data_IF_595738535624
#
_entry.id   IF_595738535624
#
_cell.length_a   1.000
_cell.length_b   1.000
_cell.length_c   1.000
_cell.angle_alpha   90.00
_cell.angle_beta   90.00
_cell.angle_gamma   90.00
#
_symmetry.space_group_name_H-M   'P 1'
#
loop_
_entity.id
_entity.type
_entity.pdbx_description
1 polymer ?
#
# COMPACT_ATOMS: atom_id res chain seq x y z
N UNK A 1 11.88 -30.08 -4.13
CA UNK A 1 11.69 -30.00 -5.27
C UNK A 1 11.31 -28.54 -5.61
N UNK A 2 12.30 -27.87 -6.47
CA UNK A 2 12.37 -26.57 -7.04
C UNK A 2 10.51 -26.31 -7.69
N UNK A 3 9.86 -25.12 -6.62
CA UNK A 3 9.01 -24.51 -7.10
C UNK A 3 8.77 -23.98 -8.66
N UNK A 4 8.33 -24.26 -10.13
CA UNK A 4 8.41 -23.46 -10.47
C UNK A 4 8.62 -21.80 -11.16
N UNK A 5 9.22 -21.32 -12.02
CA UNK A 5 9.35 -19.88 -11.52
C UNK A 5 7.84 -19.39 -11.68
N UNK A 6 6.92 -18.40 -11.38
CA UNK A 6 5.98 -17.71 -11.21
C UNK A 6 6.06 -17.22 -12.29
N UNK A 7 5.03 -16.97 -13.21
CA UNK A 7 4.67 -16.45 -14.71
C UNK A 7 3.94 -15.51 -14.23
N UNK A 8 4.53 -13.97 -14.53
CA UNK A 8 3.70 -12.77 -13.48
C UNK A 8 2.64 -12.00 -15.10
N UNK A 9 1.45 -12.29 -15.05
CA UNK A 9 0.43 -11.60 -16.03
C UNK A 9 0.85 -10.06 -15.93
N UNK A 10 -0.01 -9.41 -16.96
CA UNK A 10 0.12 -7.50 -17.14
C UNK A 10 -1.03 -7.26 -16.33
N UNK A 11 -2.03 -8.44 -16.08
CA UNK A 11 -3.12 -8.18 -15.17
C UNK A 11 -4.06 -9.14 -14.19
N UNK A 12 -4.19 -8.85 -13.64
CA UNK A 12 -5.44 -9.93 -12.73
C UNK A 12 -6.66 -9.17 -12.82
N UNK A 13 -7.53 -10.38 -12.40
CA UNK A 13 -9.15 -9.86 -12.65
C UNK A 13 -9.23 -9.85 -11.12
N UNK A 14 -9.95 -8.96 -11.15
CA UNK A 14 -10.72 -8.46 -9.40
C UNK A 14 -12.11 -8.32 -9.60
N UNK A 15 -13.26 -8.19 -8.99
CA UNK A 15 -14.75 -7.89 -8.94
C UNK A 15 -14.97 -6.56 -9.50
N UNK A 16 -16.02 -6.96 -10.75
CA UNK A 16 -16.63 -5.96 -11.34
C UNK A 16 -15.76 -5.85 -12.44
N UNK A 17 -15.13 -7.13 -12.83
CA UNK A 17 -14.34 -7.05 -13.95
C UNK A 17 -12.79 -6.08 -14.03
N UNK A 18 -12.81 -5.35 -13.21
CA UNK A 18 -11.58 -4.88 -13.05
C UNK A 18 -10.23 -5.19 -13.16
N UNK A 19 -9.29 -5.13 -14.40
CA UNK A 19 -8.15 -5.15 -14.54
C UNK A 19 -6.94 -4.48 -13.61
N UNK A 20 -6.06 -5.23 -12.38
CA UNK A 20 -5.27 -5.11 -11.71
C UNK A 20 -4.13 -4.88 -12.51
N UNK A 21 -3.39 -3.77 -12.73
CA UNK A 21 -1.96 -4.01 -13.50
C UNK A 21 -1.06 -4.67 -12.17
N UNK A 22 -0.51 -5.52 -12.92
CA UNK A 22 0.68 -6.13 -11.89
C UNK A 22 2.06 -6.24 -12.41
N UNK A 23 3.04 -5.60 -11.37
CA UNK A 23 4.11 -5.62 -11.33
C UNK A 23 5.25 -6.35 -11.01
N UNK A 24 6.43 -7.61 -11.56
CA UNK A 24 7.49 -7.89 -11.12
C UNK A 24 8.23 -6.83 -11.02
N UNK A 25 8.62 -6.54 -9.72
CA UNK A 25 9.14 -5.79 -8.98
C UNK A 25 11.08 -6.86 -8.99
N UNK A 26 10.86 -7.91 -9.56
CA UNK A 26 12.29 -8.64 -9.26
C UNK A 26 12.71 -9.26 -7.75
N UNK A 27 13.61 -9.92 -8.14
CA UNK A 27 14.65 -10.56 -7.10
C UNK A 27 14.47 -12.23 -6.93
N UNK A 28 14.53 -12.90 -5.92
CA UNK A 28 15.01 -13.94 -5.78
C UNK A 28 14.19 -14.65 -4.80
N UNK A 29 13.93 -16.07 -4.71
CA UNK A 29 13.21 -16.86 -3.48
C UNK A 29 11.97 -16.51 -3.42
N UNK A 30 11.33 -16.62 -2.20
CA UNK A 30 10.00 -16.81 -1.79
C UNK A 30 9.24 -15.31 -2.01
N UNK A 31 7.80 -15.60 -2.74
CA UNK A 31 7.10 -14.23 -3.37
C UNK A 31 6.53 -13.32 -2.06
N UNK A 32 6.96 -12.48 -2.21
CA UNK A 32 6.32 -10.86 -1.81
C UNK A 32 5.22 -10.37 -2.16
N UNK A 33 4.32 -10.06 -1.66
CA UNK A 33 3.10 -9.37 -1.95
C UNK A 33 3.11 -8.31 -1.53
N UNK A 34 3.45 -7.24 -2.46
CA UNK A 34 3.38 -5.79 -1.91
C UNK A 34 1.81 -4.81 -2.53
N UNK A 35 1.67 -4.49 -0.73
CA UNK A 35 0.40 -3.70 -1.42
C UNK A 35 0.56 -2.40 -0.75
N UNK A 36 0.12 -1.29 -2.04
CA UNK A 36 0.57 0.30 -2.01
C UNK A 36 -0.23 1.27 -1.09
N UNK A 37 0.27 2.13 -0.92
CA UNK A 37 -0.47 3.46 -0.34
C UNK A 37 -1.75 3.90 -0.99
N UNK A 38 -2.43 5.06 -0.41
CA UNK A 38 -3.84 5.65 -1.24
C UNK A 38 -2.30 6.68 -1.95
N UNK A 39 -2.67 7.10 -3.42
CA UNK A 39 -2.29 8.16 -4.05
C UNK A 39 -0.83 7.53 -4.55
N UNK A 40 -0.25 6.01 -4.56
CA UNK A 40 0.85 5.81 -4.88
C UNK A 40 0.52 4.37 -5.83
N UNK A 41 1.12 3.82 -5.98
CA UNK A 41 0.99 2.42 -7.16
C UNK A 41 2.26 1.10 -6.89
N UNK A 42 2.24 0.69 -7.38
CA UNK A 42 2.95 -0.73 -7.15
C UNK A 42 4.39 -0.22 -7.17
N UNK A 43 5.04 0.59 -8.33
CA UNK A 43 6.52 0.76 -8.52
C UNK A 43 7.04 1.62 -7.55
N UNK A 44 6.05 2.54 -6.57
CA UNK A 44 6.82 3.46 -5.59
C UNK A 44 7.68 2.50 -4.86
N UNK A 45 7.53 1.41 -4.73
CA UNK A 45 8.32 0.44 -3.45
C UNK A 45 9.39 -0.29 -4.46
N UNK A 46 9.66 -0.31 -5.48
CA UNK A 46 10.98 -0.63 -6.08
C UNK A 46 12.21 -0.60 -5.35
N UNK A 47 12.70 0.84 -4.23
CA UNK A 47 13.95 1.04 -3.48
C UNK A 47 13.72 -0.60 -2.61
N UNK A 48 12.37 -1.10 -1.94
CA UNK A 48 12.05 -1.95 -0.60
C UNK A 48 12.53 -2.91 -1.78
N UNK A 49 12.15 -3.18 -3.00
CA UNK A 49 12.01 -4.67 -3.29
C UNK A 49 13.63 -4.98 -4.18
N UNK A 50 14.13 -3.57 -4.43
CA UNK A 50 15.63 -3.92 -4.76
C UNK A 50 16.24 -4.63 -3.57
N UNK A 51 16.26 -3.94 -2.37
CA UNK A 51 16.87 -4.18 -1.25
C UNK A 51 16.82 -5.73 -0.66
N UNK A 52 15.38 -6.15 -0.98
CA UNK A 52 14.81 -7.54 -0.61
C UNK A 52 15.61 -8.64 -1.24
N UNK A 53 15.77 -8.31 -3.10
CA UNK A 53 15.93 -8.60 -3.65
C UNK A 53 16.54 -10.38 -4.05
N UNK A 54 17.88 -10.84 -2.84
CA UNK A 54 18.18 -11.51 -2.24
C UNK A 54 17.90 -12.84 -1.63
N UNK A 55 16.93 -11.94 -0.98
CA UNK A 55 15.57 -13.08 0.09
C UNK A 55 13.92 -13.30 -0.94
N UNK A 56 13.58 -12.36 -1.21
CA UNK A 56 12.26 -12.20 -2.13
C UNK A 56 12.20 -11.92 -3.27
N UNK A 57 11.16 -12.48 -3.95
CA UNK A 57 10.66 -12.17 -5.48
C UNK A 57 9.68 -11.64 -5.26
N UNK A 58 9.77 -9.98 -5.11
CA UNK A 58 8.56 -8.90 -4.99
C UNK A 58 7.14 -8.50 -6.03
N UNK A 59 6.55 -8.87 -5.70
CA UNK A 59 5.09 -8.58 -6.90
C UNK A 59 4.19 -7.69 -6.52
N UNK A 60 4.12 -6.70 -6.67
CA UNK A 60 3.43 -5.68 -6.69
C UNK A 60 2.43 -5.72 -7.28
N UNK A 61 0.71 -4.86 -7.03
CA UNK A 61 -0.34 -4.41 -8.01
C UNK A 61 -0.28 -3.09 -7.84
N UNK A 62 -1.38 -2.70 -9.08
CA UNK A 62 -2.20 -1.12 -8.42
C UNK A 62 -3.30 -1.34 -7.99
N UNK A 63 -4.14 -0.62 -7.43
CA UNK A 63 -5.14 -0.69 -6.46
C UNK A 63 -5.77 0.14 -7.49
N UNK A 64 -7.74 -0.20 -7.78
CA UNK A 64 -8.71 0.53 -8.78
C UNK A 64 -8.13 1.81 -8.69
N UNK A 65 -8.20 2.33 -9.99
CA UNK A 65 -8.17 4.35 -9.94
C UNK A 65 -6.50 4.60 -9.69
N UNK A 66 -5.52 4.00 -9.27
CA UNK A 66 -4.27 4.37 -8.89
C UNK A 66 -3.58 3.59 -10.00
N UNK A 67 -2.11 4.11 -10.30
CA UNK A 67 -1.15 3.13 -11.20
C UNK A 67 -1.72 3.36 -12.51
N UNK A 68 -1.36 1.95 -13.32
CA UNK A 68 -2.03 1.81 -14.56
C UNK A 68 -3.10 0.99 -14.29
N UNK A 69 -3.99 0.67 -12.83
CA UNK A 69 -5.31 0.32 -12.65
C UNK A 69 -6.24 1.30 -13.19
N UNK A 70 -7.27 1.12 -13.90
CA UNK A 70 -8.50 1.94 -14.25
C UNK A 70 -9.27 2.45 -13.09
N UNK A 71 -9.71 3.64 -12.85
CA UNK A 71 -11.01 3.85 -11.96
C UNK A 71 -11.78 3.27 -13.12
N UNK A 72 -12.57 2.46 -12.19
CA UNK A 72 -14.19 2.21 -12.36
C UNK A 72 -15.35 3.65 -12.01
N UNK A 73 -16.19 3.68 -13.16
CA UNK A 73 -17.25 4.64 -12.50
C UNK A 73 -18.02 4.45 -11.45
N UNK A 74 -18.30 5.58 -10.84
CA UNK A 74 -19.19 5.19 -9.65
C UNK A 74 -18.24 6.05 -8.13
N UNK A 75 -18.94 5.53 -7.05
CA UNK A 75 -18.13 6.03 -6.29
C UNK A 75 -17.40 5.06 -5.56
N UNK A 76 -16.45 5.57 -4.72
CA UNK A 76 -15.39 4.89 -4.24
C UNK A 76 -15.86 4.09 -3.22
N UNK A 77 -15.85 3.16 -2.88
CA UNK A 77 -16.05 2.11 -1.84
C UNK A 77 -14.63 1.06 -1.13
N UNK A 78 -14.24 1.21 -0.20
CA UNK A 78 -13.24 0.65 0.37
C UNK A 78 -13.09 -1.29 0.34
N UNK A 79 -14.15 -1.82 0.81
CA UNK A 79 -14.66 -2.88 0.35
C UNK A 79 -13.96 -3.43 -1.00
N UNK A 80 -14.38 -2.78 -2.20
CA UNK A 80 -13.65 -2.67 -3.17
C UNK A 80 -12.19 -2.77 -3.21
N UNK A 81 -11.48 -2.12 -2.36
CA UNK A 81 -10.19 -2.05 -2.07
C UNK A 81 -9.27 -3.53 -1.47
N UNK A 82 -10.64 -4.13 -1.02
CA UNK A 82 -10.09 -5.43 -0.04
C UNK A 82 -10.66 -6.29 -0.66
N UNK A 83 -11.37 -6.26 -2.13
CA UNK A 83 -11.34 -7.19 -3.19
C UNK A 83 -10.33 -7.23 -4.16
N UNK A 84 -9.58 -5.86 -4.06
CA UNK A 84 -8.70 -6.23 -4.95
C UNK A 84 -7.49 -6.94 -4.83
N UNK A 85 -7.16 -6.51 -2.95
CA UNK A 85 -6.20 -7.14 -2.60
C UNK A 85 -6.22 -8.49 -2.34
N UNK A 86 -7.35 -9.23 -2.06
CA UNK A 86 -7.86 -10.68 -1.99
C UNK A 86 -8.10 -10.84 -3.42
N UNK A 87 -8.10 -10.59 -4.39
CA UNK A 87 -7.80 -11.12 -5.73
C UNK A 87 -6.64 -11.48 -6.00
N UNK A 88 -5.64 -10.45 -5.79
CA UNK A 88 -4.33 -10.47 -5.88
C UNK A 88 -3.60 -11.50 -5.16
N UNK A 89 -4.06 -11.80 -3.31
CA UNK A 89 -3.55 -12.67 -2.79
C UNK A 89 -3.63 -14.11 -3.30
N UNK A 90 -5.15 -14.09 -3.93
CA UNK A 90 -5.42 -15.55 -3.90
C UNK A 90 -4.96 -16.06 -5.53
N UNK A 91 -4.25 -14.75 -6.67
CA UNK A 91 -3.69 -15.33 -7.64
C UNK A 91 -2.30 -15.74 -7.05
N UNK A 92 -1.33 -15.26 -6.38
CA UNK A 92 -0.08 -15.48 -6.24
C UNK A 92 0.01 -16.81 -5.27
N UNK A 93 -0.76 -16.34 -4.48
CA UNK A 93 -0.85 -17.80 -3.25
C UNK A 93 -0.99 -19.18 -4.34
N UNK A 94 -2.22 -19.15 -5.59
CA UNK A 94 -2.35 -20.00 -6.47
C UNK A 94 -1.10 -20.75 -7.33
N UNK A 95 -0.50 -19.45 -8.15
CA UNK A 95 0.98 -19.27 -8.09
C UNK A 95 1.72 -19.86 -7.85
N UNK A 96 2.26 -19.67 -6.38
CA UNK A 96 2.97 -20.16 -5.23
C UNK A 96 3.09 -22.08 -5.15
N UNK A 97 1.28 -22.07 -5.21
CA UNK A 97 1.16 -23.37 -4.42
C UNK A 97 1.09 -23.87 -3.21
N UNK A 98 1.14 -22.45 -2.27
CA UNK A 98 0.46 -22.31 -0.88
C UNK A 98 0.49 -20.91 -0.18
N UNK A 99 0.22 -20.45 0.69
CA UNK A 99 0.23 -19.28 1.48
C UNK A 99 1.57 -18.49 1.05
N UNK A 100 1.41 -17.43 0.96
CA UNK A 100 2.27 -16.32 1.03
C UNK A 100 2.58 -15.40 1.81
N UNK A 101 3.98 -14.45 1.98
CA UNK A 101 4.26 -13.22 2.64
C UNK A 101 3.79 -12.48 2.01
N UNK A 102 3.21 -11.16 2.54
CA UNK A 102 2.80 -9.90 2.34
C UNK A 102 3.73 -8.88 2.80
N UNK A 103 3.42 -7.69 2.19
CA UNK A 103 4.09 -6.39 3.13
C UNK A 103 2.58 -5.48 2.54
N UNK A 104 2.26 -4.54 3.42
CA UNK A 104 1.08 -3.28 3.25
C UNK A 104 1.41 -2.10 3.60
N UNK A 105 1.83 -0.95 3.61
CA UNK A 105 1.87 0.31 3.71
C UNK A 105 0.13 0.84 3.36
N UNK A 106 -0.22 1.36 4.84
CA UNK A 106 -1.28 2.61 5.07
C UNK A 106 -2.37 2.05 4.53
N UNK A 107 -3.22 2.28 3.26
CA UNK A 107 -4.32 1.34 2.47
C UNK A 107 -3.95 0.36 2.31
N UNK A 108 -2.78 0.08 1.51
CA UNK A 108 -2.66 -1.17 1.06
C UNK A 108 -2.36 -2.18 2.57
N UNK A 109 -1.66 -1.83 4.04
CA UNK A 109 -2.00 -2.60 4.81
C UNK A 109 -3.18 -2.60 5.44
N UNK A 110 -4.64 -1.84 5.61
CA UNK A 110 -5.55 -1.96 6.02
C UNK A 110 -5.93 -3.15 4.85
N UNK A 111 -6.16 -3.18 3.29
CA UNK A 111 -6.70 -3.97 2.55
C UNK A 111 -6.16 -5.28 2.48
N UNK A 112 -4.72 -5.56 2.88
CA UNK A 112 -4.22 -6.70 3.42
C UNK A 112 -5.10 -7.82 4.59
N UNK A 113 -5.51 -7.06 5.29
CA UNK A 113 -6.39 -7.54 6.94
C UNK A 113 -7.56 -7.72 6.08
N UNK A 114 -8.46 -7.05 5.58
CA UNK A 114 -9.68 -7.14 5.03
C UNK A 114 -9.78 -8.44 3.77
N UNK A 115 -8.37 -8.35 2.95
CA UNK A 115 -8.31 -9.75 2.65
C UNK A 115 -7.57 -11.10 3.48
N UNK A 116 -6.91 -11.03 4.14
CA UNK A 116 -7.23 -12.35 5.13
C UNK A 116 -8.67 -12.15 6.17
N UNK A 117 -9.26 -11.63 6.58
CA UNK A 117 -10.70 -11.45 7.22
C UNK A 117 -11.12 -12.81 6.00
N UNK A 118 -11.76 -12.35 4.52
CA UNK A 118 -12.13 -12.73 3.83
C UNK A 118 -11.46 -13.97 3.06
N UNK A 119 -10.12 -14.64 3.47
CA UNK A 119 -9.13 -15.67 3.34
C UNK A 119 -7.76 -16.01 3.78
N UNK A 120 -8.50 -16.66 4.97
CA UNK A 120 -7.09 -16.84 5.82
C UNK A 120 -6.97 -17.69 5.82
N UNK A 121 -6.49 -18.42 4.59
CA UNK A 121 -5.61 -19.70 4.26
C UNK A 121 -4.46 -19.05 2.80
N UNK A 122 -4.60 -17.75 2.65
CA UNK A 122 -4.02 -17.08 2.05
C UNK A 122 -2.23 -17.13 2.49
N UNK A 123 -2.44 -16.10 3.40
CA UNK A 123 -1.36 -15.42 3.94
C UNK A 123 -0.41 -16.46 5.02
N UNK A 124 0.85 -16.43 4.66
CA UNK A 124 1.52 -17.18 5.59
C UNK A 124 2.06 -15.85 6.91
N UNK A 125 2.26 -14.76 6.39
CA UNK A 125 3.01 -13.76 7.69
C UNK A 125 2.09 -12.57 6.44
N UNK A 126 1.73 -11.06 7.25
CA UNK A 126 1.55 -10.13 7.69
C UNK A 126 2.74 -9.21 7.66
N UNK A 127 3.38 -7.95 7.34
CA UNK A 127 3.93 -6.87 7.51
C UNK A 127 3.33 -5.84 7.32
N UNK A 128 3.27 -5.00 8.07
CA UNK A 128 1.74 -3.62 8.08
C UNK A 128 2.85 -2.33 8.60
N UNK A 129 2.69 -1.66 7.40
CA UNK A 129 3.40 -0.33 8.26
C UNK A 129 2.35 0.90 7.98
N UNK A 130 1.88 0.84 9.23
CA UNK A 130 0.83 2.13 9.95
C UNK A 130 -0.19 1.37 8.77
N UNK A 131 -1.21 0.44 8.92
CA UNK A 131 -2.50 0.19 8.22
C UNK A 131 -3.36 0.88 8.77
N UNK A 132 -4.34 1.52 7.66
CA UNK A 132 -5.28 2.85 8.11
C UNK A 132 -6.78 1.71 8.53
N UNK A 133 -6.63 1.33 9.64
CA UNK A 133 -7.75 0.66 10.54
C UNK A 133 -8.21 1.59 11.86
N UNK A 134 -9.29 1.98 11.91
CA UNK A 134 -9.58 2.91 13.16
C UNK A 134 -10.49 2.22 13.39
N UNK A 135 -10.15 2.75 14.91
CA UNK A 135 -11.58 2.62 15.53
C UNK A 135 -12.61 3.34 15.43
N UNK A 136 -13.93 2.61 15.56
CA UNK A 136 -15.45 3.33 15.24
C UNK A 136 -15.71 4.67 15.39
N UNK A 137 -14.86 5.65 16.55
CA UNK A 137 -14.93 6.51 16.85
C UNK A 137 -13.80 7.52 16.19
N UNK A 138 -13.27 6.88 15.57
CA UNK A 138 -11.93 7.33 14.50
C UNK A 138 -10.67 7.70 15.01
N UNK A 139 -9.50 8.54 14.19
CA UNK A 139 -8.21 8.87 15.22
C UNK A 139 -8.87 10.42 15.51
N UNK A 140 -10.06 11.13 14.41
CA UNK A 140 -10.34 12.51 14.49
C UNK A 140 -11.72 12.79 15.36
N UNK A 141 -12.37 12.48 16.46
CA UNK A 141 -13.34 12.70 17.00
C UNK A 141 -14.11 14.09 16.72
N UNK A 142 -15.23 14.52 15.77
CA UNK A 142 -15.55 15.33 16.04
C UNK A 142 -15.41 15.98 14.42
N UNK A 143 -14.77 15.36 13.61
CA UNK A 143 -14.23 15.75 11.95
C UNK A 143 -15.08 14.52 11.17
N UNK A 144 -15.95 15.99 10.54
CA UNK A 144 -16.99 15.53 9.52
C UNK A 144 -16.02 14.59 8.23
N UNK A 145 -16.27 13.39 8.00
CA UNK A 145 -16.19 12.41 6.63
C UNK A 145 -16.47 13.03 5.50
N UNK A 146 -14.91 13.38 4.57
CA UNK A 146 -14.76 13.93 3.35
C UNK A 146 -13.94 15.66 3.96
N UNK A 147 -14.15 16.16 4.76
CA UNK A 147 -13.70 17.56 5.25
C UNK A 147 -12.06 17.08 5.85
N UNK A 148 -11.58 16.25 5.74
CA UNK A 148 -9.76 16.43 6.63
C UNK A 148 -9.04 17.36 5.87
N UNK A 149 -7.93 17.56 5.92
CA UNK A 149 -7.14 18.32 5.38
C UNK A 149 -6.49 17.45 4.06
N UNK A 150 -6.46 16.89 4.36
CA UNK A 150 -5.90 15.26 3.60
C UNK A 150 -6.46 15.39 2.58
N UNK A 151 -8.26 15.42 3.00
CA UNK A 151 -9.33 15.83 1.16
C UNK A 151 -8.85 16.67 0.52
N UNK A 152 -8.83 17.83 1.48
CA UNK A 152 -8.87 19.32 0.81
C UNK A 152 -7.44 19.28 0.00
N UNK A 153 -6.41 18.83 1.15
CA UNK A 153 -4.79 18.60 -0.05
C UNK A 153 -4.72 17.65 -0.75
N UNK A 154 -5.52 16.67 -1.35
CA UNK A 154 -5.39 15.79 -2.33
C UNK A 154 -6.06 16.40 -3.62
N UNK A 155 -7.59 16.79 -3.58
CA UNK A 155 -8.10 17.62 -4.31
C UNK A 155 -7.41 18.89 -5.14
N UNK A 156 -6.48 19.49 -4.29
CA UNK A 156 -5.85 20.77 -4.57
C UNK A 156 -4.39 20.32 -5.09
N UNK A 157 -4.05 19.15 -5.01
CA UNK A 157 -2.97 18.44 -5.94
C UNK A 157 -2.85 18.86 -7.35
N UNK A 158 -1.24 19.74 -7.33
CA UNK A 158 -1.27 19.27 -8.92
C UNK A 158 -0.88 18.54 -9.72
N UNK A 159 -1.78 17.91 -10.70
CA UNK A 159 -1.36 16.83 -11.36
C UNK A 159 -0.72 16.93 -12.75
N UNK A 160 -0.97 17.94 -13.45
CA UNK A 160 -0.15 18.02 -14.63
C UNK A 160 1.28 18.57 -14.65
N UNK A 161 2.01 18.41 -15.49
CA UNK A 161 3.01 19.29 -15.54
C UNK A 161 3.52 19.07 -17.10
N UNK A 162 4.89 20.17 -17.49
CA UNK A 162 4.99 19.71 -18.84
C UNK A 162 5.83 18.87 -19.10
N UNK A 163 7.13 18.18 -17.91
CA UNK A 163 8.06 16.77 -18.08
C UNK A 163 7.63 16.34 -16.87
N UNK A 164 8.40 15.03 -16.71
CA UNK A 164 8.78 14.02 -15.58
C UNK A 164 9.72 15.02 -14.67
N UNK A 165 10.84 15.42 -15.26
CA UNK A 165 12.04 16.55 -14.67
C UNK A 165 11.10 17.41 -13.76
N UNK A 166 10.06 18.36 -14.62
CA UNK A 166 9.09 19.70 -13.54
C UNK A 166 8.32 18.67 -12.90
N UNK A 167 7.98 17.33 -12.42
CA UNK A 167 7.22 17.34 -11.70
C UNK A 167 8.13 16.36 -10.71
N UNK A 168 9.06 15.92 -10.83
CA UNK A 168 10.01 15.31 -10.14
C UNK A 168 10.50 16.94 -9.08
N UNK A 169 11.05 18.30 -9.35
CA UNK A 169 11.50 18.73 -9.04
C UNK A 169 10.42 19.48 -7.96
N UNK A 170 9.20 19.57 -8.43
CA UNK A 170 7.81 20.08 -7.88
C UNK A 170 7.40 19.16 -6.73
N UNK A 171 8.05 17.95 -6.66
CA UNK A 171 7.41 16.70 -5.20
C UNK A 171 8.92 16.98 -4.43
N UNK A 172 10.24 17.23 -5.08
CA UNK A 172 11.26 17.00 -4.47
C UNK A 172 11.52 18.01 -3.41
N UNK A 173 10.91 19.28 -4.05
CA UNK A 173 10.92 20.57 -3.11
C UNK A 173 9.83 20.66 -2.18
N UNK A 174 8.78 20.03 -1.71
CA UNK A 174 7.42 20.43 -1.34
C UNK A 174 7.41 19.21 -0.22
N UNK A 175 6.50 19.25 0.65
CA UNK A 175 5.73 18.45 1.88
C UNK A 175 5.34 17.23 0.81
N UNK A 176 4.61 16.29 1.45
CA UNK A 176 5.46 15.39 2.20
C UNK A 176 6.28 15.12 1.29
N UNK A 177 6.93 14.58 -0.01
CA UNK A 177 7.24 13.85 -0.75
C UNK A 177 9.01 14.21 -1.13
N UNK A 178 9.26 15.11 -0.38
CA UNK A 178 10.68 15.89 -0.20
C UNK A 178 11.58 14.98 0.52
N UNK A 179 10.72 14.38 1.62
CA UNK A 179 11.35 13.42 2.23
C UNK A 179 11.90 12.32 1.80
N UNK A 180 11.22 11.87 0.81
CA UNK A 180 11.53 10.53 0.07
C UNK A 180 13.00 10.36 -0.58
N UNK A 181 13.70 8.93 -0.59
CA UNK A 181 14.91 9.34 -1.24
C UNK A 181 15.09 9.31 -2.80
N UNK A 182 15.91 9.81 -3.64
CA UNK A 182 15.65 10.49 -5.19
C UNK A 182 15.15 8.87 -5.78
N UNK A 183 15.87 7.67 -5.75
CA UNK A 183 15.13 6.27 -6.24
C UNK A 183 13.68 6.31 -6.03
N UNK A 184 13.10 6.36 -4.80
CA UNK A 184 11.77 6.57 -4.36
C UNK A 184 11.13 7.52 -5.24
N UNK A 185 11.61 9.00 -5.35
CA UNK A 185 10.68 10.23 -5.62
C UNK A 185 10.91 9.82 -7.25
N UNK A 186 12.10 8.70 -7.75
CA UNK A 186 11.92 8.89 -9.68
C UNK A 186 10.42 7.43 -9.68
N UNK A 187 11.32 6.80 -9.22
CA UNK A 187 9.68 5.46 -8.83
C UNK A 187 8.11 6.36 -9.01
N UNK A 188 8.27 6.90 -8.11
CA UNK A 188 6.72 7.72 -8.10
C UNK A 188 6.91 7.90 -9.67
N UNK A 189 7.24 9.17 -9.95
CA UNK A 189 6.84 10.08 -11.30
C UNK A 189 7.09 9.58 -12.40
N UNK A 190 8.05 8.66 -12.55
CA UNK A 190 8.21 8.15 -13.25
C UNK A 190 7.22 7.02 -13.66
N UNK A 191 7.02 6.03 -13.43
CA UNK A 191 5.54 4.95 -13.18
C UNK A 191 4.16 6.05 -12.70
N UNK A 192 4.08 6.79 -11.97
CA UNK A 192 3.39 7.34 -11.69
C UNK A 192 2.42 8.12 -12.98
N UNK A 193 3.00 8.72 -13.69
CA UNK A 193 2.22 9.78 -14.74
C UNK A 193 2.20 9.17 -15.69
N UNK A 194 1.36 9.84 -16.84
CA UNK A 194 1.20 9.25 -18.15
C UNK A 194 1.48 9.82 -19.27
N UNK A 195 1.98 10.20 -20.21
CA UNK A 195 2.51 11.16 -21.31
C UNK A 195 1.41 11.40 -22.13
N UNK A 196 1.10 12.49 -22.60
CA UNK A 196 0.16 12.59 -23.90
C UNK A 196 0.70 14.37 -24.37
N UNK A 197 0.14 14.66 -25.37
CA UNK A 197 0.76 16.05 -25.53
C UNK A 197 -0.01 17.13 -25.83
N UNK A 198 -0.26 16.98 -23.91
CA UNK A 198 -0.24 18.25 -23.18
C UNK A 198 0.61 18.01 -21.90
N UNK A 199 1.71 17.18 -22.41
CA UNK A 199 2.71 17.47 -21.03
C UNK A 199 2.43 15.71 -20.11
N UNK A 200 2.94 15.41 -19.02
CA UNK A 200 2.68 14.53 -18.02
C UNK A 200 1.51 14.55 -16.83
N UNK A 201 1.10 13.43 -16.87
CA UNK A 201 -0.47 13.81 -15.98
C UNK A 201 0.00 12.76 -14.79
N UNK A 202 -0.47 13.17 -13.42
CA UNK A 202 -0.58 11.67 -12.52
C UNK A 202 -1.87 11.05 -13.17
N UNK A 203 -1.63 9.67 -13.17
CA UNK A 203 -2.37 8.64 -13.26
C UNK A 203 -4.00 8.39 -12.08
N UNK A 204 -3.06 8.24 -10.83
CA UNK A 204 -4.20 8.65 -9.57
C UNK A 204 -4.49 10.07 -9.75
N UNK A 205 -6.10 10.00 -10.37
CA UNK A 205 -6.44 11.54 -10.44
C UNK A 205 -6.58 12.29 -8.83
N UNK A 206 -6.51 13.21 -8.79
CA UNK A 206 -6.87 14.26 -7.15
C UNK A 206 -8.23 13.54 -6.88
N UNK A 207 -9.19 13.44 -7.58
CA UNK A 207 -10.62 13.55 -6.80
C UNK A 207 -10.49 11.91 -6.82
N UNK A 208 -9.36 10.69 -6.74
CA UNK A 208 -9.65 9.77 -6.66
C UNK A 208 -9.14 9.51 -5.59
N UNK A 209 -8.04 10.29 -5.01
CA UNK A 209 -7.42 9.91 -3.74
C UNK A 209 -8.24 10.98 -3.11
N UNK A 210 -8.68 11.92 -3.15
CA UNK A 210 -9.35 12.54 -2.21
C UNK A 210 -10.57 11.72 -1.90
N UNK A 211 -11.53 11.27 -2.61
CA UNK A 211 -12.37 10.11 -2.32
C UNK A 211 -11.82 9.09 -1.22
N UNK A 212 -10.67 8.20 -1.63
CA UNK A 212 -10.37 7.28 -1.38
C UNK A 212 -9.90 7.77 0.26
N UNK A 213 -9.35 8.96 0.55
CA UNK A 213 -9.54 9.11 2.02
C UNK A 213 -10.79 10.35 2.65
N UNK A 214 -11.29 10.24 1.89
CA UNK A 214 -13.02 10.81 2.29
C UNK A 214 -13.48 9.73 3.28
N UNK A 215 -13.38 8.32 2.55
CA UNK A 215 -13.85 7.15 3.25
C UNK A 215 -12.91 6.23 3.71
N UNK A 216 -11.99 6.53 4.34
CA UNK A 216 -11.19 6.15 4.72
C UNK A 216 -11.41 4.78 6.48
N UNK A 217 -12.24 5.24 6.61
CA UNK A 217 -12.99 4.98 7.74
C UNK A 217 -14.21 4.15 8.06
N UNK A 218 -14.70 3.69 6.36
CA UNK A 218 -15.99 3.58 6.16
C UNK A 218 -16.22 2.02 6.13
N UNK A 219 -14.54 1.46 6.66
CA UNK A 219 -14.95 -0.35 6.58
C UNK A 219 -14.65 -0.77 7.75
N UNK A 220 -15.28 -2.17 8.26
CA UNK A 220 -15.79 -2.67 9.34
C UNK A 220 -14.20 -3.28 10.41
N UNK A 221 -13.23 -3.09 9.50
CA UNK A 221 -12.08 -4.16 9.86
C UNK A 221 -11.86 -4.02 10.74
N UNK A 222 -11.70 -2.68 11.96
CA UNK A 222 -11.39 -2.97 12.89
C UNK A 222 -12.20 -4.37 13.99
N UNK A 223 -13.45 -3.94 13.52
CA UNK A 223 -14.35 -4.80 14.21
C UNK A 223 -13.51 -6.30 14.45
N UNK A 224 -13.44 -6.58 13.55
CA UNK A 224 -12.87 -8.28 13.14
C UNK A 224 -11.53 -8.14 13.22
N UNK A 225 -10.86 -7.26 13.49
CA UNK A 225 -9.25 -7.97 14.27
C UNK A 225 -8.96 -9.24 15.01
N UNK A 226 -9.91 -9.01 15.71
CA UNK A 226 -9.91 -10.68 16.45
C UNK A 226 -9.78 -11.62 16.07
N UNK A 227 -10.47 -11.47 14.70
CA UNK A 227 -11.11 -12.88 13.70
C UNK A 227 -9.16 -13.20 13.05
N UNK A 228 -8.59 -12.32 12.68
CA UNK A 228 -7.44 -12.43 11.83
C UNK A 228 -6.30 -13.48 12.71
N UNK A 229 -5.91 -14.84 12.00
CA UNK A 229 -4.38 -15.66 12.93
C UNK A 229 -3.84 -15.58 12.34
N UNK A 230 -2.96 -14.54 11.40
CA UNK A 230 -2.07 -14.73 10.47
C UNK A 230 -1.12 -13.83 11.51
N UNK A 231 -0.05 -14.13 11.34
CA UNK A 231 1.55 -13.78 12.12
C UNK A 231 1.61 -12.18 11.46
N UNK A 232 1.13 -11.49 12.30
CA UNK A 232 0.94 -10.09 11.84
C UNK A 232 2.24 -9.13 12.53
N UNK A 233 3.41 -8.88 11.68
CA UNK A 233 4.10 -7.81 12.46
C UNK A 233 3.40 -6.38 12.27
N UNK A 234 3.10 -5.46 13.32
CA UNK A 234 2.43 -3.68 12.79
C UNK A 234 3.85 -2.80 13.40
N UNK A 235 4.09 -2.19 12.07
CA UNK A 235 4.97 -1.08 12.08
C UNK A 235 4.75 0.32 12.14
N UNK A 236 5.24 0.89 12.94
CA UNK A 236 4.51 2.60 12.88
C UNK A 236 6.43 3.35 12.83
N UNK A 237 6.32 4.25 12.12
CA UNK A 237 7.23 5.31 12.40
C UNK A 237 6.91 6.02 13.85
N UNK A 238 7.16 7.31 14.11
CA UNK A 238 7.36 7.81 15.39
C UNK A 238 6.17 8.46 15.54
N UNK A 239 5.10 7.91 17.17
CA UNK A 239 3.79 8.61 17.04
C UNK A 239 4.00 9.59 17.06
N UNK A 240 2.61 10.11 16.42
CA UNK A 240 2.15 11.50 15.89
C UNK A 240 0.97 11.77 16.05
N UNK A 241 -0.20 12.60 16.62
CA UNK A 241 -1.05 13.28 17.02
C UNK A 241 -1.61 13.16 14.86
N UNK A 242 -2.94 12.43 15.16
CA UNK A 242 -3.41 12.81 13.92
C UNK A 242 -2.84 11.89 12.63
N UNK A 243 -1.73 11.14 12.64
CA UNK A 243 -1.66 10.01 11.78
C UNK A 243 -1.86 8.40 12.26
N UNK A 244 -1.79 7.94 11.02
CA UNK A 244 -2.09 5.99 11.30
C UNK A 244 -1.32 5.69 12.58
N UNK A 245 0.26 6.39 12.95
CA UNK A 245 0.95 5.50 14.25
C UNK A 245 0.64 5.42 15.05
N UNK A 246 -0.57 6.59 15.60
CA UNK A 246 -1.43 6.73 16.65
C UNK A 246 -2.15 5.45 17.00
N UNK A 247 -2.75 4.94 16.05
CA UNK A 247 -3.49 3.54 16.58
C UNK A 247 -2.72 2.16 16.29
N UNK A 248 -0.98 2.33 15.20
CA UNK A 248 -0.83 1.33 15.12
C UNK A 248 -0.86 -0.02 16.02
N UNK A 249 -0.37 0.75 17.70
CA UNK A 249 0.10 -0.48 18.19
C UNK A 249 -1.29 -0.85 19.08
N UNK A 250 -2.44 0.06 18.80
CA UNK A 250 -3.66 -1.12 19.02
C UNK A 250 -4.52 -1.60 17.99
N UNK A 251 -4.06 -1.31 16.51
CA UNK A 251 -4.41 -2.84 15.85
C UNK A 251 -3.59 -3.92 16.27
N UNK A 252 -2.03 -3.82 16.38
CA UNK A 252 -1.55 -4.93 16.77
C UNK A 252 -2.07 -5.40 17.78
N UNK A 253 -2.27 -5.37 19.02
CA UNK A 253 -2.83 -5.58 20.65
C UNK A 253 -4.21 -6.50 20.06
N UNK A 254 -5.05 -5.79 19.44
CA UNK A 254 -5.94 -6.52 18.38
C UNK A 254 -5.86 -8.14 18.16
N UNK A 255 -5.27 -7.97 17.66
CA UNK A 255 -4.67 -9.19 16.07
C UNK A 255 -3.96 -10.48 17.39
N UNK A 256 -4.60 -11.59 17.31
CA UNK A 256 -3.94 -12.71 18.48
C UNK A 256 -2.92 -12.86 18.29
N UNK A 257 -2.14 -12.74 16.86
CA UNK A 257 -0.94 -13.30 16.45
C UNK A 257 0.16 -11.83 16.17
N UNK A 258 -0.76 -10.67 16.52
CA UNK A 258 -0.28 -9.20 16.65
C UNK A 258 0.94 -9.06 17.06
N UNK A 259 2.10 -8.63 16.27
CA UNK A 259 3.42 -8.04 17.44
C UNK A 259 3.45 -6.45 16.64
N UNK A 260 4.14 -5.05 17.82
CA UNK A 260 4.29 -4.07 17.62
C UNK A 260 5.80 -3.87 17.04
N UNK A 261 5.74 -3.04 16.23
CA UNK A 261 7.40 -2.09 16.39
C UNK A 261 7.62 -0.89 16.11
N UNK A 262 7.87 0.02 16.83
CA UNK A 262 7.96 1.29 16.45
C UNK A 262 9.50 1.61 16.44
N UNK A 263 9.63 2.66 15.13
CA UNK A 263 10.82 3.17 14.66
C UNK A 263 10.74 4.40 14.72
N UNK A 264 11.31 5.43 15.42
CA UNK A 264 11.09 6.50 15.82
C UNK A 264 11.95 8.02 15.10
N UNK A 265 12.69 6.67 14.35
CA UNK A 265 13.41 7.85 13.28
C UNK A 265 12.55 8.11 11.87
N UNK A 266 11.63 7.14 11.61
CA UNK A 266 10.68 7.57 10.45
C UNK A 266 9.36 8.01 10.63
N UNK A 267 8.62 8.69 9.84
CA UNK A 267 7.12 9.02 9.71
C UNK A 267 6.64 8.47 8.75
N UNK A 268 5.11 8.23 8.55
CA UNK A 268 4.33 7.70 7.75
C UNK A 268 4.79 7.23 6.09
N UNK A 269 5.62 8.06 5.61
CA UNK A 269 6.57 7.49 4.60
C UNK A 269 7.60 6.72 4.49
N UNK A 270 7.73 6.13 5.84
CA UNK A 270 9.16 5.46 6.18
C UNK A 270 9.56 4.32 5.21
N UNK A 271 8.67 3.37 3.97
CA UNK A 271 8.84 2.99 2.92
C UNK A 271 9.79 3.68 1.86
N UNK A 272 9.84 5.11 1.90
CA UNK A 272 10.52 5.67 0.59
C UNK A 272 11.32 6.48 1.08
N UNK A 273 11.47 7.18 2.73
CA UNK A 273 12.07 7.85 3.25
C UNK A 273 13.57 7.36 3.48
N UNK A 274 13.33 5.80 4.04
CA UNK A 274 14.30 4.69 4.22
C UNK A 274 13.81 3.42 3.93
N UNK A 275 14.12 3.72 2.59
CA UNK A 275 13.49 1.65 1.73
C UNK A 275 14.51 0.69 2.75
N UNK A 276 15.70 0.64 3.10
CA UNK A 276 16.70 -0.29 3.49
C UNK A 276 16.23 -0.78 4.74
N UNK A 277 15.81 0.36 5.60
CA UNK A 277 15.74 0.17 7.23
C UNK A 277 14.69 -0.77 6.91
N UNK A 278 13.48 -0.35 6.24
CA UNK A 278 12.33 -0.92 5.96
C UNK A 278 12.59 -2.22 5.62
N UNK A 279 12.91 -2.66 4.51
CA UNK A 279 13.71 -3.99 4.02
C UNK A 279 14.06 -4.76 5.16
N UNK A 280 14.89 -4.35 5.73
CA UNK A 280 15.55 -4.85 6.89
C UNK A 280 14.52 -5.65 7.85
N UNK A 281 13.22 -4.99 8.50
CA UNK A 281 12.50 -4.91 9.27
C UNK A 281 11.59 -6.06 8.27
N UNK A 282 11.29 -5.84 7.14
CA UNK A 282 10.94 -6.86 6.20
C UNK A 282 10.94 -8.36 6.80
N UNK A 283 12.89 -8.07 5.77
CA UNK A 283 13.34 -9.65 6.25
C UNK A 283 13.53 -10.52 7.37
N UNK A 284 13.57 -9.32 8.24
CA UNK A 284 13.79 -10.10 9.62
C UNK A 284 12.43 -10.95 9.66
N UNK A 285 11.16 -9.75 9.94
CA UNK A 285 10.27 -10.43 10.20
C UNK A 285 9.67 -11.80 9.41
N UNK A 286 9.89 -11.83 8.52
CA UNK A 286 9.86 -12.96 7.61
C UNK A 286 10.69 -14.35 7.12
N UNK A 287 11.84 -14.23 7.74
CA UNK A 287 12.60 -14.71 8.09
C UNK A 287 12.31 -16.11 9.56
N UNK A 288 11.59 -15.62 10.40
CA UNK A 288 10.96 -16.41 11.91
C UNK A 288 10.07 -17.34 11.60
#
# INVERSE_FOLDING_TARGET
>A
MTTPPITIPATVESTGGVQLAVHDLGGSGSPLLISHATGFHGHCYLPVAHALAPLHHSIAFDYRGHGDTPRPEGQVVWDRYGDDATAMAVWLADQHGGPIDAFGHSMGGACLLMAALRRPDVFRRLVLFEPIVFPPQGIRPGVPEGESPMVHGARRRRSTFHTFEAAFENFAAKPPLNCFTPEALHAYVDHGFARDRHGVHLKCRPETEADTFATGGSHSTWDHLGEIRTDTLVVAGKVEDMQPSKIAAQVAEQLPNGRYLQIDSMNHFGPMADPGAVAAVIADALAR
#
